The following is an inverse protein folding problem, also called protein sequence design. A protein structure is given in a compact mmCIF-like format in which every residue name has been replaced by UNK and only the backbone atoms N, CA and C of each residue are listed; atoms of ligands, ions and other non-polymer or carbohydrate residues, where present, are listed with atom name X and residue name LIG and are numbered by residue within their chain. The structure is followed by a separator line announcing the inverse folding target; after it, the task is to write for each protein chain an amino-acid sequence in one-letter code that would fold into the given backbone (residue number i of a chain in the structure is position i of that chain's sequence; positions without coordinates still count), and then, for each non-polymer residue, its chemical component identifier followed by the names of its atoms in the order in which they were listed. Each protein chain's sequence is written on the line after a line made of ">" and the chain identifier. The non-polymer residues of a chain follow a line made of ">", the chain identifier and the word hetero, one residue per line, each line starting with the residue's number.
data_IF_782516708820
#
_entry.id   IF_782516708820
#
_cell.length_a   1.000
_cell.length_b   1.000
_cell.length_c   1.000
_cell.angle_alpha   90.00
_cell.angle_beta   90.00
_cell.angle_gamma   90.00
#
_symmetry.space_group_name_H-M   'P 1'
#
loop_
_entity.id
_entity.type
_entity.pdbx_description
1 polymer ?
#
# COMPACT_ATOMS: atom_id res chain seq x y z
N UNK A 1 6.00 -5.25 -3.54
CA UNK A 1 5.54 -4.19 -4.27
C UNK A 1 4.62 -3.74 -4.79
N UNK A 2 3.48 -2.84 -4.35
CA UNK A 2 2.34 -2.72 -5.15
C UNK A 2 2.52 -1.65 -5.26
N UNK A 3 1.91 -1.19 -6.73
CA UNK A 3 1.54 0.01 -7.48
C UNK A 3 0.40 0.59 -7.71
N UNK A 4 -0.63 -0.54 -7.58
CA UNK A 4 -1.91 -0.18 -7.57
C UNK A 4 -2.66 -0.04 -6.04
N UNK A 5 -4.15 0.12 -6.22
CA UNK A 5 -5.36 0.53 -5.20
C UNK A 5 -6.91 -0.15 -5.62
N UNK A 6 -7.71 -0.11 -4.84
CA UNK A 6 -9.10 -0.46 -5.46
C UNK A 6 -9.66 0.93 -5.69
N UNK A 7 -9.95 0.98 -6.82
CA UNK A 7 -10.62 2.72 -7.26
C UNK A 7 -11.17 3.28 -6.70
N UNK A 8 -11.34 4.30 -6.05
CA UNK A 8 -12.37 5.01 -5.49
C UNK A 8 -13.39 5.40 -5.94
N UNK A 9 -14.77 5.94 -6.19
CA UNK A 9 -15.74 6.49 -6.78
C UNK A 9 -15.07 7.77 -8.03
N UNK A 10 -14.57 8.75 -7.44
CA UNK A 10 -13.12 9.57 -7.99
C UNK A 10 -12.56 9.02 -8.66
N UNK A 11 -12.21 8.13 -8.82
CA UNK A 11 -11.36 7.48 -10.15
C UNK A 11 -12.45 7.13 -11.11
N UNK A 12 -13.18 6.35 -10.34
CA UNK A 12 -14.40 6.30 -11.24
C UNK A 12 -15.36 6.80 -12.23
N UNK A 13 -15.13 8.30 -11.85
CA UNK A 13 -16.00 9.36 -12.35
C UNK A 13 -16.35 9.35 -13.89
N UNK A 14 -17.47 9.25 -14.31
CA UNK A 14 -18.31 10.14 -15.48
C UNK A 14 -17.63 10.60 -16.56
N UNK A 15 -15.94 11.16 -15.98
CA UNK A 15 -15.51 11.92 -16.93
C UNK A 15 -15.05 11.39 -18.50
N UNK A 16 -14.20 11.75 -19.50
CA UNK A 16 -14.16 11.37 -21.10
C UNK A 16 -13.52 10.22 -20.75
N UNK A 17 -11.92 10.35 -19.35
CA UNK A 17 -10.93 9.43 -18.87
C UNK A 17 -10.60 9.36 -17.72
N UNK A 18 -11.34 8.44 -16.98
CA UNK A 18 -11.62 7.61 -15.87
C UNK A 18 -10.22 7.19 -15.70
N UNK A 19 -9.71 7.21 -14.34
CA UNK A 19 -7.93 7.02 -13.88
C UNK A 19 -8.68 5.70 -13.85
N UNK A 20 -9.38 5.04 -13.16
CA UNK A 20 -9.74 3.52 -12.74
C UNK A 20 -9.68 2.86 -14.84
N UNK A 21 -10.28 3.34 -16.01
CA UNK A 21 -10.14 2.81 -16.70
C UNK A 21 -8.55 2.72 -18.21
N UNK A 22 -8.15 4.45 -17.56
CA UNK A 22 -6.53 4.22 -18.28
C UNK A 22 -5.67 2.84 -17.38
N UNK A 23 -5.55 2.93 -15.83
CA UNK A 23 -5.17 2.00 -15.10
C UNK A 23 -5.22 0.90 -15.99
N UNK A 24 -6.53 0.39 -15.69
CA UNK A 24 -7.16 -1.16 -16.03
C UNK A 24 -6.15 -1.35 -17.74
N UNK A 25 -6.07 0.07 -18.81
CA UNK A 25 -5.84 -0.03 -19.93
C UNK A 25 -4.44 -0.59 -20.20
N UNK A 26 -3.43 0.03 -18.96
CA UNK A 26 -1.94 -0.62 -19.26
C UNK A 26 -2.07 -2.05 -18.26
N UNK A 27 -2.88 -2.22 -17.73
CA UNK A 27 -2.82 -3.46 -16.79
C UNK A 27 -2.25 -3.17 -15.58
N UNK A 28 -2.45 -2.11 -14.96
CA UNK A 28 -1.96 -2.07 -13.80
C UNK A 28 -2.58 -2.78 -12.64
N UNK A 29 -3.59 -3.35 -12.69
CA UNK A 29 -4.19 -4.19 -11.29
C UNK A 29 -4.08 -5.00 -11.59
N UNK A 30 -3.02 -5.54 -13.18
CA UNK A 30 -2.81 -7.13 -12.96
C UNK A 30 -1.25 -6.60 -13.16
N UNK A 31 -0.58 -6.00 -12.20
CA UNK A 31 1.06 -6.12 -12.31
C UNK A 31 1.51 -6.90 -11.68
N UNK A 32 2.57 -7.68 -12.14
CA UNK A 32 3.32 -9.33 -12.14
C UNK A 32 4.64 -8.76 -11.41
N UNK A 33 5.16 -9.77 -10.62
CA UNK A 33 6.93 -9.44 -10.12
C UNK A 33 7.57 -10.07 -11.14
N UNK A 34 8.53 -10.28 -11.70
CA UNK A 34 9.49 -10.70 -12.08
C UNK A 34 10.91 -10.62 -11.60
N UNK A 35 11.52 -11.60 -10.83
CA UNK A 35 13.14 -11.85 -10.03
C UNK A 35 13.58 -11.95 -11.52
N UNK A 36 14.94 -10.60 -11.26
CA UNK A 36 16.20 -10.08 -12.27
C UNK A 36 17.42 -10.88 -11.47
N UNK A 37 17.59 -10.96 -10.30
CA UNK A 37 18.62 -11.00 -9.26
C UNK A 37 18.53 -11.05 -7.71
N UNK A 38 19.41 -11.80 -7.54
CA UNK A 38 19.28 -12.30 -5.96
C UNK A 38 20.68 -12.59 -5.51
N UNK A 39 21.43 -11.53 -4.98
CA UNK A 39 22.99 -11.24 -4.67
C UNK A 39 23.06 -10.16 -3.63
N UNK A 40 24.55 -10.78 -2.89
CA UNK A 40 24.72 -10.29 -1.69
C UNK A 40 25.29 -8.42 -2.22
N UNK A 41 25.24 -7.44 -1.40
CA UNK A 41 24.96 -6.18 -1.77
C UNK A 41 26.46 -5.80 -1.30
N UNK A 42 26.94 -5.41 -2.96
CA UNK A 42 28.48 -5.22 -2.76
C UNK A 42 29.46 -3.99 -1.79
N UNK A 43 28.38 -3.24 -1.15
CA UNK A 43 28.83 -2.08 -0.06
C UNK A 43 28.52 -3.00 0.90
N UNK A 44 27.67 -3.95 1.39
CA UNK A 44 27.99 -4.32 2.68
C UNK A 44 27.27 -6.41 2.46
N UNK A 45 28.19 -7.12 2.79
CA UNK A 45 28.25 -8.31 2.41
C UNK A 45 27.10 -8.93 3.01
N UNK A 46 26.56 -8.65 4.42
CA UNK A 46 25.92 -9.12 5.37
C UNK A 46 23.94 -8.69 4.83
N UNK A 47 23.89 -7.52 3.71
CA UNK A 47 22.97 -7.44 3.29
C UNK A 47 22.62 -8.32 2.26
N UNK A 48 21.26 -8.92 2.03
CA UNK A 48 20.55 -9.29 0.52
C UNK A 48 20.45 -8.12 0.08
N UNK A 49 20.68 -8.22 -1.58
CA UNK A 49 19.74 -7.45 -2.57
C UNK A 49 18.67 -8.26 -3.17
N UNK A 50 17.74 -7.65 -3.51
CA UNK A 50 17.08 -8.33 -4.18
C UNK A 50 16.29 -7.52 -5.39
N UNK A 51 16.82 -7.89 -6.91
CA UNK A 51 16.71 -7.01 -7.73
C UNK A 51 15.36 -7.58 -8.75
N UNK A 52 13.94 -7.04 -9.02
CA UNK A 52 12.91 -7.54 -9.94
C UNK A 52 12.14 -6.19 -10.75
N UNK A 53 11.85 -6.73 -11.41
CA UNK A 53 10.88 -5.91 -12.23
C UNK A 53 9.34 -6.20 -12.33
N UNK A 54 8.60 -4.95 -11.68
CA UNK A 54 7.14 -5.36 -12.13
C UNK A 54 6.74 -5.05 -13.60
N UNK A 55 6.11 -5.89 -14.62
CA UNK A 55 5.85 -4.75 -15.53
C UNK A 55 3.85 -5.66 -15.39
N UNK A 56 3.40 -4.78 -16.46
CA UNK A 56 2.12 -4.23 -16.45
C UNK A 56 1.45 -5.23 -17.58
N UNK A 57 0.36 -6.14 -17.73
CA UNK A 57 -0.19 -6.78 -18.66
C UNK A 57 -0.57 -5.94 -19.97
N UNK A 58 0.09 -6.34 -21.00
CA UNK A 58 -0.59 -5.60 -22.38
C UNK A 58 0.36 -4.13 -22.53
N UNK A 59 1.01 -4.08 -21.59
CA UNK A 59 2.05 -2.95 -21.88
C UNK A 59 3.46 -2.53 -21.76
N UNK A 60 4.31 -1.91 -22.33
CA UNK A 60 5.78 -1.82 -22.24
C UNK A 60 5.96 -1.21 -20.57
N UNK A 61 5.11 -0.64 -19.88
CA UNK A 61 5.63 0.52 -18.80
C UNK A 61 5.95 -0.98 -17.46
N UNK A 62 5.95 -0.41 -16.44
CA UNK A 62 5.92 -0.86 -15.65
C UNK A 62 7.16 -0.34 -14.18
N UNK A 63 7.96 -0.78 -13.55
CA UNK A 63 9.01 -0.40 -12.48
C UNK A 63 9.99 -1.33 -12.07
N UNK A 64 11.43 -1.07 -11.81
CA UNK A 64 12.19 -1.40 -11.44
C UNK A 64 12.32 -1.24 -9.93
N UNK A 65 12.48 -2.43 -9.13
CA UNK A 65 12.92 -2.74 -8.00
C UNK A 65 13.65 -2.99 -7.04
N UNK A 66 14.34 -2.61 -6.22
CA UNK A 66 15.56 -3.19 -5.65
C UNK A 66 14.96 -3.26 -4.19
N UNK A 67 15.10 -4.23 -3.05
CA UNK A 67 14.90 -4.57 -2.00
C UNK A 67 16.25 -4.92 -1.52
N UNK A 68 16.42 -3.73 -0.76
CA UNK A 68 17.94 -4.51 0.54
C UNK A 68 17.52 -4.85 1.76
N UNK A 69 17.54 -6.04 2.14
CA UNK A 69 17.45 -6.57 3.67
C UNK A 69 18.72 -7.16 4.52
N UNK A 70 18.10 -6.90 5.43
CA UNK A 70 19.31 -6.83 6.55
C UNK A 70 18.92 -7.31 7.97
N UNK A 71 19.55 -7.97 8.30
CA UNK A 71 19.13 -8.94 10.03
C UNK A 71 20.14 -8.57 10.70
N UNK A 72 19.18 -7.80 11.73
CA UNK A 72 19.80 -7.14 12.95
C UNK A 72 19.92 -7.77 14.34
N UNK A 73 19.56 -8.99 14.35
CA UNK A 73 19.31 -9.47 15.18
C UNK A 73 17.84 -9.81 16.25
N UNK A 74 17.03 -8.34 16.07
CA UNK A 74 15.98 -8.45 16.36
C UNK A 74 14.41 -8.59 15.91
N UNK A 75 14.88 -8.53 14.34
CA UNK A 75 13.95 -8.37 13.05
C UNK A 75 14.16 -8.59 11.84
N UNK A 76 14.21 -7.90 10.65
CA UNK A 76 14.39 -7.52 9.38
C UNK A 76 14.19 -6.33 9.37
N UNK A 77 15.40 -5.53 8.65
CA UNK A 77 15.11 -4.04 7.61
C UNK A 77 15.31 -4.64 6.09
N UNK A 78 14.39 -4.18 5.63
CA UNK A 78 13.50 -4.00 4.51
C UNK A 78 13.91 -2.18 3.79
N UNK A 79 14.97 -2.06 3.18
CA UNK A 79 15.12 -1.07 2.18
C UNK A 79 14.37 -1.21 0.61
N UNK A 80 13.01 -0.44 0.38
CA UNK A 80 12.69 -0.65 -0.84
C UNK A 80 13.21 0.88 -1.69
N UNK A 81 13.91 0.63 -2.83
CA UNK A 81 13.90 2.00 -3.86
C UNK A 81 13.21 1.45 -5.51
N UNK A 82 11.92 2.00 -5.31
CA UNK A 82 11.04 1.78 -7.24
C UNK A 82 11.30 2.66 -8.09
N UNK A 83 11.81 2.26 -9.55
CA UNK A 83 11.98 3.01 -10.20
C UNK A 83 11.18 2.79 -11.43
N UNK A 84 9.84 3.59 -11.71
CA UNK A 84 8.73 3.38 -12.45
C UNK A 84 9.61 3.98 -13.92
N UNK A 85 9.07 3.26 -15.02
CA UNK A 85 9.45 3.56 -16.39
C UNK A 85 9.68 5.06 -16.76
N UNK A 86 11.02 5.53 -17.14
CA UNK A 86 11.59 6.86 -17.91
C UNK A 86 10.26 7.43 -18.85
N UNK A 87 9.66 6.59 -19.55
CA UNK A 87 8.61 7.00 -20.48
C UNK A 87 7.04 6.75 -20.00
N UNK A 88 7.21 6.86 -18.65
CA UNK A 88 6.13 6.99 -18.01
C UNK A 88 4.64 8.36 -18.30
N UNK A 89 3.84 7.65 -18.84
CA UNK A 89 2.80 9.48 -19.30
C UNK A 89 3.02 10.42 -17.92
N UNK A 90 3.15 11.35 -18.12
CA UNK A 90 3.07 12.22 -16.88
C UNK A 90 1.83 12.89 -16.48
N UNK A 91 1.04 12.60 -17.59
CA UNK A 91 -0.76 12.68 -17.11
C UNK A 91 -1.44 11.15 -16.44
N UNK A 92 -0.89 10.55 -16.05
CA UNK A 92 -0.94 8.96 -15.58
C UNK A 92 -0.60 9.31 -14.24
N UNK A 93 -1.56 9.51 -13.24
CA UNK A 93 -0.46 9.05 -11.72
C UNK A 93 -0.54 7.51 -11.59
N UNK A 94 0.17 7.54 -10.64
CA UNK A 94 0.45 6.02 -10.00
C UNK A 94 -0.85 6.50 -8.60
N UNK A 95 -1.83 4.84 -8.60
CA UNK A 95 -2.19 5.02 -7.36
C UNK A 95 -1.36 5.25 -5.97
N UNK A 96 -0.42 3.93 -6.19
CA UNK A 96 0.23 3.88 -4.74
C UNK A 96 1.43 3.46 -5.31
N UNK A 97 2.73 4.08 -4.17
CA UNK A 97 3.77 3.11 -3.96
C UNK A 97 4.16 2.45 -3.25
N UNK A 98 3.92 1.17 -3.17
CA UNK A 98 3.92 0.25 -1.31
C UNK A 98 3.97 -0.75 -1.69
N UNK A 99 4.32 -1.28 -0.32
CA UNK A 99 4.88 -2.57 -0.36
C UNK A 99 3.56 -3.56 0.81
N UNK A 100 2.85 -4.54 -0.24
CA UNK A 100 1.48 -5.27 0.54
C UNK A 100 2.17 -6.48 0.56
N UNK A 101 2.06 -7.60 1.89
CA UNK A 101 2.22 -8.68 2.00
C UNK A 101 1.05 -9.18 3.29
N UNK A 102 0.39 -10.68 3.16
CA UNK A 102 -0.13 -10.90 3.70
C UNK A 102 0.60 -12.25 5.18
N UNK A 103 -0.42 -12.31 6.06
CA UNK A 103 -0.18 -13.09 7.24
C UNK A 103 -1.33 -14.13 7.49
N UNK A 104 -0.65 -14.80 7.85
CA UNK A 104 -1.61 -17.00 8.07
C UNK A 104 -2.96 -16.67 8.59
N UNK A 105 -2.88 -15.31 9.68
CA UNK A 105 -4.45 -15.07 10.31
C UNK A 105 -4.62 -13.76 11.09
N UNK A 106 -5.85 -13.42 11.43
CA UNK A 106 -6.26 -12.09 11.47
C UNK A 106 -5.96 -11.96 12.94
N UNK A 107 -5.16 -10.88 13.19
CA UNK A 107 -5.19 -10.32 14.73
C UNK A 107 -6.82 -9.65 14.80
N UNK A 108 -6.17 -9.84 16.46
CA UNK A 108 -7.58 -8.98 16.92
C UNK A 108 -7.82 -7.55 16.98
N UNK A 109 -6.05 -6.79 17.12
CA UNK A 109 -6.00 -6.01 17.53
C UNK A 109 -4.89 -5.46 16.54
N UNK A 110 -4.75 -4.12 16.37
CA UNK A 110 -4.22 -3.21 15.51
C UNK A 110 -3.83 -2.21 16.42
N UNK A 111 -2.54 -2.15 17.05
CA UNK A 111 -2.07 -0.88 17.68
C UNK A 111 -0.60 0.36 16.77
N UNK A 112 -1.72 1.68 16.71
CA UNK A 112 -0.88 2.34 15.80
C UNK A 112 -0.08 3.21 16.75
N UNK A 113 1.24 3.56 15.81
CA UNK A 113 1.55 5.54 16.45
C UNK A 113 2.11 5.84 15.02
N UNK A 114 0.82 6.74 14.70
CA UNK A 114 0.69 7.62 13.31
C UNK A 114 -0.80 8.74 13.54
N UNK A 115 -1.04 8.73 12.40
CA UNK A 115 -2.32 9.65 12.07
C UNK A 115 -3.41 8.87 12.55
N UNK A 116 -4.41 9.43 13.29
CA UNK A 116 -6.04 8.69 13.49
C UNK A 116 -6.90 9.24 14.03
N UNK A 117 -7.77 8.73 14.63
CA UNK A 117 -8.51 7.63 14.75
C UNK A 117 -8.81 7.09 13.08
N UNK A 118 -9.35 8.16 12.53
CA UNK A 118 -10.08 7.99 11.01
C UNK A 118 -8.95 7.93 9.93
N UNK A 119 -9.40 6.84 8.63
CA UNK A 119 -8.66 7.12 7.69
C UNK A 119 -7.92 8.61 7.13
N UNK A 120 -6.86 8.42 6.20
CA UNK A 120 -6.74 10.01 5.94
C UNK A 120 -5.22 9.05 4.94
N UNK A 121 -5.81 10.27 3.58
CA UNK A 121 -5.03 10.11 2.09
C UNK A 121 -4.28 11.41 1.99
N UNK A 122 -3.39 11.54 1.07
CA UNK A 122 -2.77 13.22 0.77
C UNK A 122 -3.95 14.22 0.85
N UNK A 123 -5.03 14.46 0.60
CA UNK A 123 -5.91 15.39 0.46
C UNK A 123 -7.09 15.27 1.41
N UNK A 124 -7.19 14.23 2.14
CA UNK A 124 -7.89 14.11 3.38
C UNK A 124 -7.67 13.27 4.29
N UNK A 125 -8.27 13.87 5.39
CA UNK A 125 -7.97 13.61 7.20
C UNK A 125 -7.32 14.47 7.68
N UNK A 126 -7.80 15.67 7.33
CA UNK A 126 -7.25 17.14 8.29
C UNK A 126 -7.85 16.90 9.54
N UNK A 127 -9.09 15.97 9.63
CA UNK A 127 -9.63 15.58 11.16
C UNK A 127 -8.85 14.63 11.92
N UNK A 128 -7.84 13.80 11.57
CA UNK A 128 -6.84 13.39 12.02
C UNK A 128 -5.27 13.70 12.71
N UNK A 129 -5.24 13.53 14.03
CA UNK A 129 -4.45 13.87 15.24
C UNK A 129 -2.98 12.73 15.11
N UNK A 130 -1.78 13.23 14.82
CA UNK A 130 -0.88 12.32 15.21
C UNK A 130 -0.65 11.62 17.13
N UNK A 131 -0.59 10.18 17.09
CA UNK A 131 -1.28 9.63 18.54
C UNK A 131 -0.93 8.23 18.55
N UNK A 132 -1.32 7.43 19.41
CA UNK A 132 -1.08 6.10 19.91
C UNK A 132 -2.78 6.09 19.63
N UNK A 133 -2.77 4.94 18.78
CA UNK A 133 -4.30 4.04 18.08
C UNK A 133 -4.55 2.74 18.53
N UNK A 134 -5.68 2.03 19.06
CA UNK A 134 -5.43 1.44 18.85
C UNK A 134 -7.20 0.73 18.24
N UNK A 135 -7.14 -0.12 17.16
CA UNK A 135 -8.21 -0.72 16.63
C UNK A 135 -8.26 -1.75 16.30
N UNK A 136 -9.91 -2.43 16.41
CA UNK A 136 -9.84 -3.90 16.15
C UNK A 136 -9.64 -4.06 14.51
N UNK A 137 -9.19 -5.26 13.71
CA UNK A 137 -9.57 -5.39 12.68
C UNK A 137 -10.46 -4.91 11.70
N UNK A 138 -12.03 -5.08 12.55
CA UNK A 138 -13.14 -5.16 11.52
C UNK A 138 -13.00 -3.24 11.94
N UNK A 139 -12.84 -2.63 12.73
CA UNK A 139 -12.98 -1.17 12.72
C UNK A 139 -11.82 -0.61 12.11
N UNK A 140 -10.70 -0.84 11.93
CA UNK A 140 -9.74 -0.30 10.82
C UNK A 140 -9.96 -0.08 9.48
N UNK A 141 -11.43 -0.53 9.39
CA UNK A 141 -12.05 -0.01 7.56
C UNK A 141 -13.08 0.91 7.52
N UNK A 142 -13.08 1.29 6.57
CA UNK A 142 -14.29 2.00 6.13
C UNK A 142 -15.07 1.02 5.74
N UNK A 143 -16.53 0.53 5.30
CA UNK A 143 -17.27 -0.33 5.30
C UNK A 143 -18.02 0.46 4.44
N UNK A 144 -17.82 1.01 3.07
CA UNK A 144 -18.20 1.80 1.90
C UNK A 144 -18.82 0.56 1.00
N UNK A 145 -20.23 1.69 0.89
CA UNK A 145 -21.16 0.48 0.22
C UNK A 145 -20.88 0.00 -1.38
N UNK A 146 -20.22 0.69 -1.85
CA UNK A 146 -19.45 0.36 -3.16
C UNK A 146 -18.06 0.00 -2.60
N UNK A 147 -17.47 -1.07 -2.73
CA UNK A 147 -15.85 -1.52 -1.90
C UNK A 147 -15.04 -0.82 -3.19
N UNK A 148 -14.06 -0.01 -1.98
CA UNK A 148 -13.35 0.64 -3.13
C UNK A 148 -12.09 0.65 -1.63
N UNK A 149 -10.60 1.31 -2.47
CA UNK A 149 -9.37 1.55 -1.11
C UNK A 149 -10.22 2.18 0.42
N UNK A 150 -9.65 1.91 0.74
CA UNK A 150 -9.82 2.61 2.79
C UNK A 150 -9.37 2.05 3.84
N UNK A 151 -9.35 2.64 4.90
CA UNK A 151 -8.49 2.14 6.03
C UNK A 151 -7.31 2.63 5.83
N UNK A 152 -6.52 3.23 5.21
CA UNK A 152 -5.56 3.57 5.03
C UNK A 152 -5.18 5.36 6.36
N UNK A 153 -4.20 4.58 7.04
CA UNK A 153 -3.80 5.74 8.69
C UNK A 153 -2.44 6.21 8.14
N UNK A 154 -2.16 7.29 8.26
CA UNK A 154 -0.86 8.10 7.42
C UNK A 154 0.02 8.33 8.72
N UNK A 155 1.23 8.30 7.91
CA UNK A 155 2.52 8.75 9.22
C UNK A 155 2.56 7.83 10.22
N UNK A 156 2.32 6.36 9.83
CA UNK A 156 2.56 5.28 10.96
C UNK A 156 4.01 4.59 10.94
N UNK A 157 4.58 5.55 11.97
CA UNK A 157 5.91 4.97 12.68
C UNK A 157 6.63 3.63 13.17
N UNK A 158 4.73 2.88 13.88
CA UNK A 158 5.13 2.26 14.76
C UNK A 158 3.72 1.16 14.52
N UNK A 159 4.11 0.11 14.18
CA UNK A 159 2.29 -0.48 14.31
C UNK A 159 2.77 -2.15 14.99
N UNK A 160 1.89 -2.51 16.05
CA UNK A 160 2.02 -4.14 16.08
C UNK A 160 0.64 -4.61 15.99
N UNK A 161 0.28 -5.41 14.94
CA UNK A 161 -0.75 -6.47 14.89
C UNK A 161 -0.82 -7.88 15.56
N UNK A 162 -1.58 -7.70 16.63
CA UNK A 162 -1.46 -8.92 17.71
C UNK A 162 -2.82 -9.88 18.06
N UNK A 163 -2.88 -10.80 18.70
CA UNK A 163 -3.70 -11.59 19.33
C UNK A 163 -4.39 -12.02 17.94
N UNK A 164 -5.42 -12.87 17.82
CA UNK A 164 -5.60 -14.49 17.07
C UNK A 164 -4.62 -15.47 17.26
N UNK A 165 -4.80 -16.64 16.26
CA UNK A 165 -4.44 -17.70 16.40
C UNK A 165 -2.82 -17.65 15.92
N UNK A 166 -2.18 -16.77 15.79
CA UNK A 166 -1.33 -16.58 14.57
C UNK A 166 -0.12 -15.81 15.19
N UNK A 167 1.44 -15.93 14.37
CA UNK A 167 1.96 -14.83 15.11
C UNK A 167 2.15 -13.42 15.01
N UNK A 168 2.17 -12.90 16.29
CA UNK A 168 2.20 -11.29 16.36
C UNK A 168 3.33 -10.69 15.06
N UNK A 169 3.17 -9.44 15.15
CA UNK A 169 3.84 -8.51 14.03
C UNK A 169 4.48 -7.08 14.52
N UNK A 170 5.15 -6.78 14.85
CA UNK A 170 5.64 -5.58 14.86
C UNK A 170 6.30 -4.86 13.67
N UNK A 171 5.36 -3.68 13.20
CA UNK A 171 5.72 -2.83 11.66
C UNK A 171 6.94 -1.18 12.71
N UNK A 172 8.03 -1.31 12.27
CA UNK A 172 8.43 0.14 12.75
C UNK A 172 8.85 1.00 10.81
N UNK A 173 8.51 2.45 11.25
CA UNK A 173 9.09 2.82 9.91
C UNK A 173 9.32 4.43 10.19
N UNK A 174 10.81 4.84 10.40
CA UNK A 174 10.87 5.92 10.93
C UNK A 174 10.37 7.07 10.22
N UNK A 175 10.65 6.90 9.03
CA UNK A 175 10.23 8.06 8.09
C UNK A 175 8.37 8.23 7.97
N UNK A 176 7.83 7.63 8.64
CA UNK A 176 6.08 7.24 8.86
C UNK A 176 5.71 6.86 6.94
N UNK A 177 5.21 5.73 7.69
CA UNK A 177 4.88 5.22 6.48
C UNK A 177 2.74 5.16 5.94
N UNK A 178 2.01 4.68 5.30
CA UNK A 178 0.58 4.41 5.05
C UNK A 178 0.58 3.04 5.67
N UNK A 179 -0.57 2.96 6.30
CA UNK A 179 -0.62 1.78 6.70
C UNK A 179 -2.30 1.17 6.63
N UNK A 180 -2.68 -0.17 5.97
CA UNK A 180 -3.57 -0.41 5.75
C UNK A 180 -3.52 -2.28 6.19
N UNK A 181 -4.45 -2.20 6.79
CA UNK A 181 -5.07 -4.31 7.20
C UNK A 181 -5.98 -4.45 7.07
N UNK A 182 -6.47 -5.43 6.67
CA UNK A 182 -7.67 -5.88 5.89
C UNK A 182 -7.61 -7.39 5.88
N UNK A 183 -8.68 -8.15 5.83
CA UNK A 183 -9.25 -9.49 5.51
C UNK A 183 -9.15 -9.93 4.31
N UNK A 184 -8.52 -8.67 2.65
CA UNK A 184 -9.02 -9.20 1.70
C UNK A 184 -8.50 -8.98 0.76
N UNK A 185 -7.48 -9.59 -0.40
CA UNK A 185 -6.86 -8.18 -1.23
C UNK A 185 -7.55 -7.38 -1.50
N UNK A 186 -6.04 -6.51 -2.57
CA UNK A 186 -6.43 -5.45 -3.07
C UNK A 186 -7.49 -5.90 -4.45
N UNK A 187 -7.81 -6.92 -5.38
CA UNK A 187 -7.97 -7.56 -6.06
C UNK A 187 -9.50 -7.80 -5.95
N UNK A 188 -10.07 -8.37 -4.71
CA UNK A 188 -11.48 -8.70 -3.95
C UNK A 188 -11.87 -7.46 -3.65
N UNK A 189 -11.52 -6.50 -3.17
CA UNK A 189 -11.50 -5.09 -3.22
C UNK A 189 -12.08 -4.42 -4.34
N UNK A 190 -11.68 -4.30 -5.35
CA UNK A 190 -12.00 -3.67 -6.53
C UNK A 190 -12.81 -4.58 -7.16
N UNK A 191 -12.65 -5.85 -7.30
CA UNK A 191 -13.76 -7.11 -8.21
C UNK A 191 -15.45 -6.91 -7.50
N UNK A 192 -15.40 -6.45 -6.47
CA UNK A 192 -17.05 -6.61 -5.51
C UNK A 192 -17.77 -5.48 -5.52
N UNK A 193 -19.09 -5.22 -6.07
CA UNK A 193 -19.91 -4.66 -6.25
C UNK A 193 -20.88 -3.81 -4.83
N UNK A 194 -20.62 -4.66 -3.64
CA UNK A 194 -21.62 -4.29 -2.96
C UNK A 194 -20.05 -4.72 -1.53
N UNK A 195 -20.23 -4.20 -0.42
CA UNK A 195 -19.47 -4.29 0.51
C UNK A 195 -19.84 -6.40 1.14
N UNK A 196 -21.18 -6.55 1.23
CA UNK A 196 -21.86 -7.84 1.75
C UNK A 196 -21.44 -8.94 0.80
N UNK A 197 -20.88 -8.75 -0.12
CA UNK A 197 -20.20 -9.66 -1.35
C UNK A 197 -18.60 -10.02 -0.94
N UNK A 198 -17.75 -9.08 -0.22
CA UNK A 198 -16.33 -8.99 0.28
C UNK A 198 -16.58 -11.16 0.90
N UNK A 199 -15.18 -11.37 0.17
CA UNK A 199 -14.85 -13.07 0.28
C UNK A 199 -13.18 -12.87 1.12
N UNK A 200 -13.53 -12.97 2.35
CA UNK A 200 -11.71 -12.75 3.19
C UNK A 200 -11.69 -14.27 2.21
N UNK A 201 -9.99 -14.53 2.09
CA UNK A 201 -9.66 -15.41 1.63
C UNK A 201 -8.23 -16.22 2.87
N UNK A 202 -8.93 -15.82 3.85
CA UNK A 202 -8.66 -16.76 5.52
C UNK A 202 -7.02 -16.04 5.63
N UNK A 203 -6.61 -14.68 5.29
CA UNK A 203 -5.31 -14.23 5.29
C UNK A 203 -5.31 -12.77 5.78
N UNK A 204 -4.44 -11.95 6.26
CA UNK A 204 -4.58 -10.81 6.67
C UNK A 204 -3.57 -9.91 5.62
N UNK A 205 -4.15 -9.16 5.02
CA UNK A 205 -3.33 -8.37 3.85
C UNK A 205 -3.08 -7.12 4.87
N UNK A 206 -1.43 -6.78 4.60
CA UNK A 206 -0.59 -5.32 5.11
C UNK A 206 -0.16 -4.44 4.31
N UNK A 207 -0.25 -3.63 3.72
CA UNK A 207 0.03 -2.64 3.09
C UNK A 207 0.41 -1.23 3.44
N UNK A 208 1.76 -0.99 3.18
CA UNK A 208 2.90 -0.18 3.70
C UNK A 208 2.53 1.14 2.30
N UNK A 209 2.57 1.91 2.42
CA UNK A 209 2.55 2.67 1.60
C UNK A 209 3.16 3.89 1.47
N UNK A 210 4.64 4.24 0.72
CA UNK A 210 5.66 4.86 1.02
C UNK A 210 4.46 6.21 -0.03
N UNK A 211 3.76 6.42 -0.84
CA UNK A 211 3.00 7.46 -1.51
C UNK A 211 1.85 6.83 -1.86
N UNK A 212 1.01 7.56 -1.49
CA UNK A 212 -0.79 7.67 -2.48
C UNK A 212 -1.14 8.69 -3.22
N UNK A 213 -1.59 8.21 -4.27
CA UNK A 213 -2.68 9.57 -5.02
C UNK A 213 -3.83 9.86 -3.58
N UNK A 214 -4.05 11.14 -4.47
CA UNK A 214 -5.21 12.07 -3.56
C UNK A 214 -6.51 11.36 -3.61
N UNK A 215 -7.35 11.49 -3.15
CA UNK A 215 -8.67 11.11 -3.24
C UNK A 215 -9.76 11.97 -4.35
N UNK A 216 -9.45 13.41 -4.12
CA UNK A 216 -10.35 14.33 -4.70
C UNK A 216 -11.96 14.03 -4.59
N UNK A 217 -12.23 14.27 -5.43
CA UNK A 217 -14.01 14.65 -5.80
C UNK A 217 -14.57 14.49 -6.93
N UNK A 218 -13.86 14.15 -7.91
CA UNK A 218 -14.25 14.17 -9.20
C UNK A 218 -15.33 13.43 -9.74
N UNK A 219 -16.22 12.12 -8.94
CA UNK A 219 -17.65 12.03 -9.15
C UNK A 219 -18.44 12.85 -9.28
N UNK A 220 -18.29 13.79 -9.06
CA UNK A 220 -19.26 15.32 -9.23
C UNK A 220 -18.22 16.50 -8.72
N UNK A 221 -16.96 16.98 -8.64
CA UNK A 221 -16.25 17.49 -8.49
C UNK A 221 -14.75 17.67 -9.35
N UNK A 222 -13.84 18.35 -8.68
CA UNK A 222 -12.80 18.52 -9.31
C UNK A 222 -11.91 16.91 -8.95
N UNK A 223 -10.61 16.57 -9.66
CA UNK A 223 -9.70 15.87 -9.47
C UNK A 223 -8.78 16.21 -7.95
N UNK A 224 -7.74 15.38 -7.71
CA UNK A 224 -7.22 16.08 -6.49
C UNK A 224 -6.22 17.20 -6.98
N UNK A 225 -5.82 18.00 -5.83
CA UNK A 225 -5.00 19.19 -6.43
C UNK A 225 -3.88 18.60 -7.31
N UNK A 226 -2.65 19.35 -7.81
CA UNK A 226 -1.35 19.28 -8.31
C UNK A 226 -0.93 18.62 -7.13
N UNK A 227 -0.75 19.37 -6.34
CA UNK A 227 0.59 19.02 -5.14
C UNK A 227 0.09 17.32 -4.59
N UNK A 228 -1.21 16.62 -4.52
CA UNK A 228 -1.69 15.93 -3.78
C UNK A 228 -1.23 14.23 -5.29
N UNK A 229 -1.27 14.71 -6.26
CA UNK A 229 -0.58 13.86 -7.35
C UNK A 229 0.10 12.77 -7.31
N UNK A 230 0.25 11.84 -7.42
CA UNK A 230 1.15 10.61 -7.73
C UNK A 230 1.68 10.42 -8.75
N UNK A 231 2.59 11.27 -9.09
CA UNK A 231 3.36 11.25 -10.35
C UNK A 231 4.37 10.15 -9.99
N UNK A 232 4.67 8.97 -11.36
CA UNK A 232 5.12 8.14 -11.42
C UNK A 232 6.71 8.95 -11.10
N UNK A 233 7.73 8.78 -10.24
CA UNK A 233 8.68 9.29 -9.87
C UNK A 233 9.35 7.64 -9.00
N UNK A 234 10.56 8.21 -9.08
CA UNK A 234 11.64 7.33 -7.96
C UNK A 234 11.11 7.21 -6.42
N UNK A 235 11.53 6.33 -5.74
CA UNK A 235 10.51 6.67 -4.24
C UNK A 235 11.21 5.33 -3.59
N UNK A 236 12.13 6.19 -2.58
CA UNK A 236 12.68 4.86 -1.68
C UNK A 236 12.10 5.17 -0.36
N UNK A 237 11.82 3.99 0.21
CA UNK A 237 11.55 3.67 1.96
C UNK A 237 11.75 2.52 2.76
N UNK A 238 11.61 2.62 3.91
CA UNK A 238 12.41 1.64 4.92
C UNK A 238 11.42 1.44 5.88
N UNK A 239 11.39 0.35 6.35
CA UNK A 239 10.32 -0.65 7.10
C UNK A 239 11.38 -1.67 7.86
N UNK A 240 10.81 -1.93 9.32
CA UNK A 240 11.71 -2.80 9.91
C UNK A 240 10.10 -4.13 10.31
N UNK A 241 10.65 -5.30 10.05
CA UNK A 241 9.81 -5.89 10.96
C UNK A 241 10.35 -7.39 12.16
N UNK A 242 9.31 -7.11 13.39
CA UNK A 242 9.97 -7.95 13.87
C UNK A 242 8.91 -9.18 14.67
N UNK A 243 8.91 -10.09 14.94
CA UNK A 243 7.95 -10.78 16.09
C UNK A 243 7.59 -9.94 17.06
N UNK A 244 6.12 -9.51 17.45
CA UNK A 244 5.91 -8.57 18.42
C UNK A 244 6.63 -9.49 19.92
N UNK A 245 7.23 -8.76 20.63
CA UNK A 245 7.60 -9.61 21.73
C UNK A 245 6.47 -9.55 23.15
N UNK A 246 5.55 -10.55 23.34
CA UNK A 246 4.85 -10.95 24.38
C UNK A 246 4.78 -9.32 25.70
#
# INVERSE_FOLDING_TARGET
>A
MDLYRAPVDNERARTRAPLEARWKRIGLDHARRRLVEISADPDDAGTLRVRSRIGLDGSALGADVTERWSADGEGIGVEVTVTPSAFWPKDLPLPRIGWTFALPSAPDQVDYEGFGPHESYPDTGGGTTFGRWSSSLADFQVPYVFPQENGNRAGVVRAALSGGEGPSLTLRAPEGLGLAVRPWSTAELDLRAHDGALRADGLTWVTLSAALHGVGSAACGPEPLPQYVLTAREETFRFHLSAARP
#
